data_IF_745021591811
#
_entry.id   IF_745021591811
#
_cell.length_a   1.000
_cell.length_b   1.000
_cell.length_c   1.000
_cell.angle_alpha   90.00
_cell.angle_beta   90.00
_cell.angle_gamma   90.00
#
_symmetry.space_group_name_H-M   'P 1'
#
loop_
_entity.id
_entity.type
_entity.pdbx_description
1 polymer ?
#
# COMPACT_ATOMS: atom_id res chain seq x y z
N UNK A 1 -8.43 -12.92 22.76
CA UNK A 1 -7.61 -12.70 21.96
C UNK A 1 -7.37 -11.89 20.74
N UNK A 2 -7.10 -10.68 20.93
CA UNK A 2 -6.15 -9.59 20.20
C UNK A 2 -5.25 -9.52 20.00
N UNK A 3 -4.51 -10.12 19.05
CA UNK A 3 -3.31 -9.52 18.71
C UNK A 3 -3.21 -8.13 18.16
N UNK A 4 -3.06 -7.18 19.60
CA UNK A 4 -3.16 -5.72 18.81
C UNK A 4 -1.26 -5.58 18.14
N UNK A 5 -0.78 -5.52 17.06
CA UNK A 5 0.07 -4.92 16.62
C UNK A 5 0.35 -3.66 17.38
N UNK A 6 0.75 -3.38 18.42
CA UNK A 6 1.41 -2.51 19.08
C UNK A 6 2.72 -2.80 18.80
N UNK A 7 3.52 -1.41 17.90
CA UNK A 7 5.08 -1.35 18.10
C UNK A 7 5.73 -0.75 19.12
N UNK A 8 4.93 -0.59 20.20
CA UNK A 8 5.14 0.18 21.85
C UNK A 8 5.30 1.48 21.51
N UNK A 9 4.81 2.53 20.47
CA UNK A 9 4.45 3.43 20.23
C UNK A 9 3.27 4.04 19.40
N UNK A 10 2.45 4.47 19.67
CA UNK A 10 1.07 5.14 18.86
C UNK A 10 1.82 6.74 17.90
N UNK A 11 2.45 5.82 17.16
CA UNK A 11 2.94 6.93 15.95
C UNK A 11 2.04 6.84 14.87
N UNK A 12 1.14 7.57 14.45
CA UNK A 12 0.35 8.18 13.23
C UNK A 12 0.96 7.80 11.64
N UNK A 13 2.55 8.43 12.01
CA UNK A 13 3.20 8.95 10.53
C UNK A 13 3.63 7.43 10.68
N UNK A 14 4.16 6.76 11.51
CA UNK A 14 4.89 5.33 11.20
C UNK A 14 4.10 4.66 10.78
N UNK A 15 2.57 4.43 11.10
CA UNK A 15 0.88 3.70 10.38
C UNK A 15 1.21 4.14 8.94
N UNK A 16 1.17 5.17 8.86
CA UNK A 16 0.99 5.82 7.47
C UNK A 16 2.31 5.52 6.01
N UNK A 17 3.25 5.78 7.29
CA UNK A 17 4.49 5.22 5.97
C UNK A 17 4.49 3.66 5.70
N UNK A 18 4.10 2.82 6.96
CA UNK A 18 3.80 1.42 6.67
C UNK A 18 2.72 0.88 5.88
N UNK A 19 2.08 1.70 6.21
CA UNK A 19 0.58 1.52 4.76
C UNK A 19 1.53 2.00 3.36
N UNK A 20 1.92 3.00 3.32
CA UNK A 20 2.52 3.28 1.96
C UNK A 20 3.33 2.31 1.65
N UNK A 21 4.27 1.87 2.31
CA UNK A 21 5.50 0.92 1.65
C UNK A 21 4.79 -0.33 1.68
N UNK A 22 4.11 -1.25 1.96
CA UNK A 22 3.48 -2.19 1.72
C UNK A 22 2.27 -1.98 0.69
N UNK A 23 1.69 -1.12 0.14
CA UNK A 23 1.07 -0.38 -0.99
C UNK A 23 1.74 -0.56 -2.45
N UNK A 24 3.10 0.44 -1.85
CA UNK A 24 3.90 0.35 -3.33
C UNK A 24 4.95 -1.30 -3.33
N UNK A 25 4.99 -1.27 -2.32
CA UNK A 25 5.47 -2.98 -2.58
C UNK A 25 4.53 -4.32 -3.28
N UNK A 26 3.32 -3.94 -3.06
CA UNK A 26 2.20 -4.85 -3.53
C UNK A 26 1.88 -4.55 -5.10
N UNK A 27 1.93 -3.61 -5.06
CA UNK A 27 1.67 -2.54 -6.32
C UNK A 27 3.08 -3.65 -7.35
N UNK A 28 4.31 -2.78 -6.72
CA UNK A 28 5.18 -3.42 -8.03
C UNK A 28 5.27 -4.98 -7.72
N UNK A 29 4.79 -6.20 -6.52
CA UNK A 29 4.98 -7.50 -6.77
C UNK A 29 3.91 -7.52 -7.64
N UNK A 30 2.62 -7.28 -7.77
CA UNK A 30 1.67 -7.88 -9.04
C UNK A 30 2.12 -7.67 -10.52
N UNK A 31 3.05 -6.81 -10.70
CA UNK A 31 3.47 -6.74 -12.10
C UNK A 31 4.69 -7.94 -12.39
N UNK A 32 5.40 -8.75 -11.77
CA UNK A 32 5.94 -10.21 -11.67
C UNK A 32 4.79 -11.00 -11.88
N UNK A 33 3.30 -11.45 -10.96
CA UNK A 33 2.44 -11.76 -10.93
C UNK A 33 1.49 -11.66 -12.27
N UNK A 34 1.45 -10.32 -12.77
CA UNK A 34 0.57 -10.56 -14.03
C UNK A 34 1.11 -10.98 -15.10
N UNK A 35 2.73 -10.87 -15.43
CA UNK A 35 3.74 -11.70 -16.00
C UNK A 35 2.96 -13.01 -16.14
N UNK A 36 2.98 -13.99 -14.90
CA UNK A 36 2.96 -15.09 -14.45
C UNK A 36 1.88 -15.67 -15.00
N UNK A 37 0.88 -14.78 -15.08
CA UNK A 37 -0.44 -15.26 -14.87
C UNK A 37 -1.15 -15.27 -16.68
N UNK A 38 -0.11 -14.48 -17.37
CA UNK A 38 -0.20 -14.04 -18.83
C UNK A 38 0.55 -14.80 -19.71
N UNK A 39 1.50 -15.45 -18.95
CA UNK A 39 2.27 -16.62 -19.45
C UNK A 39 1.83 -18.26 -19.63
N UNK A 40 0.61 -18.37 -18.14
CA UNK A 40 -0.20 -19.50 -18.23
C UNK A 40 -0.95 -19.40 -18.95
N UNK A 41 -1.52 -18.08 -19.44
CA UNK A 41 -3.06 -18.20 -19.74
C UNK A 41 -4.41 -17.59 -19.16
N UNK A 42 -3.95 -17.57 -17.82
CA UNK A 42 -5.27 -17.24 -17.05
C UNK A 42 -5.43 -15.72 -16.91
N UNK A 43 -6.93 -15.37 -18.06
CA UNK A 43 -6.86 -14.23 -17.68
C UNK A 43 -7.68 -13.89 -16.21
N UNK A 44 -8.47 -14.66 -15.84
CA UNK A 44 -8.81 -14.25 -14.64
C UNK A 44 -8.08 -13.53 -13.30
N UNK A 45 -6.84 -14.47 -13.35
CA UNK A 45 -5.92 -14.25 -12.53
C UNK A 45 -4.96 -12.43 -12.84
N UNK A 46 -4.71 -12.38 -14.16
CA UNK A 46 -4.54 -11.26 -15.07
C UNK A 46 -5.11 -9.94 -14.31
N UNK A 47 -6.57 -10.19 -14.27
CA UNK A 47 -7.21 -9.16 -14.10
C UNK A 47 -7.71 -8.98 -13.40
N UNK A 48 -7.76 -9.46 -11.71
CA UNK A 48 -7.17 -9.98 -10.39
C UNK A 48 -5.54 -9.29 -10.16
N UNK A 49 -4.71 -9.59 -10.65
CA UNK A 49 -3.88 -8.61 -9.98
C UNK A 49 -3.71 -7.45 -10.50
N UNK A 50 -4.45 -6.93 -11.67
CA UNK A 50 -4.27 -5.72 -12.42
C UNK A 50 -5.15 -5.13 -11.13
N UNK A 51 -6.26 -5.56 -10.80
CA UNK A 51 -7.35 -4.75 -9.94
C UNK A 51 -6.66 -4.51 -8.43
N UNK A 52 -5.64 -5.70 -8.25
CA UNK A 52 -4.98 -5.18 -6.76
C UNK A 52 -3.66 -3.81 -6.60
N UNK A 53 -3.41 -4.21 -8.33
CA UNK A 53 -2.15 -3.43 -8.82
C UNK A 53 -2.32 -2.24 -8.25
N UNK A 54 -4.01 -1.57 -9.10
CA UNK A 54 -4.63 -0.23 -8.99
C UNK A 54 -4.88 0.37 -7.61
N UNK A 55 -5.69 -0.72 -7.33
CA UNK A 55 -5.99 -0.13 -5.47
C UNK A 55 -5.18 -0.18 -4.61
N UNK A 56 -3.85 -0.58 -4.31
CA UNK A 56 -2.53 -0.44 -4.01
C UNK A 56 -2.12 0.49 -4.32
N UNK A 57 -2.05 1.05 -5.66
CA UNK A 57 -2.02 2.70 -5.86
C UNK A 57 -2.57 3.91 -5.62
N UNK A 58 -3.95 3.49 -5.39
CA UNK A 58 -4.76 4.28 -4.82
C UNK A 58 -4.52 4.96 -3.34
N UNK A 59 -3.83 3.52 -3.28
CA UNK A 59 -4.13 3.64 -1.10
C UNK A 59 -2.92 4.21 -0.74
N UNK A 60 -1.67 3.96 -1.96
CA UNK A 60 -0.23 4.14 -1.60
C UNK A 60 -0.60 6.69 -1.80
N UNK A 61 -1.22 6.43 -3.12
CA UNK A 61 -1.92 7.98 -3.09
C UNK A 61 -2.16 8.61 -1.95
N UNK A 62 -3.35 8.40 -1.30
CA UNK A 62 -3.91 8.65 -0.12
C UNK A 62 -3.60 8.71 1.28
N UNK A 63 -2.07 7.55 1.10
CA UNK A 63 -1.29 7.79 2.03
C UNK A 63 -0.42 9.03 2.50
N UNK A 64 0.07 9.15 1.06
CA UNK A 64 1.03 10.34 1.03
C UNK A 64 0.49 11.30 1.29
N UNK A 65 -0.65 11.66 0.42
CA UNK A 65 -2.00 12.55 0.48
C UNK A 65 -2.02 13.15 2.51
N UNK A 66 -2.37 12.14 3.20
CA UNK A 66 -2.23 12.27 4.97
C UNK A 66 -1.74 12.50 5.17
N UNK A 67 0.18 11.96 5.07
CA UNK A 67 1.05 12.08 5.46
C UNK A 67 1.54 13.63 5.19
N UNK A 68 1.41 14.17 4.30
CA UNK A 68 1.89 15.63 3.68
C UNK A 68 1.10 16.71 4.64
N UNK A 69 -0.43 16.27 5.02
CA UNK A 69 -1.35 17.05 5.76
C UNK A 69 -0.71 17.12 7.24
N UNK A 70 -0.25 15.93 7.26
CA UNK A 70 0.17 15.90 8.84
C UNK A 70 1.49 16.57 9.13
N UNK A 71 2.38 16.51 8.40
CA UNK A 71 3.78 17.21 8.59
C UNK A 71 4.01 18.65 8.14
N UNK A 72 2.84 19.14 7.18
CA UNK A 72 2.78 20.75 7.72
C UNK A 72 2.15 21.33 8.82
N UNK A 73 1.18 20.36 9.72
CA UNK A 73 0.54 21.24 11.05
C UNK A 73 2.08 20.89 11.93
N UNK A 74 3.12 19.99 11.69
CA UNK A 74 4.25 20.03 12.21
C UNK A 74 5.41 21.07 12.19
N UNK A 75 5.32 21.96 11.30
CA UNK A 75 6.06 22.76 11.15
C UNK A 75 5.60 23.96 11.03
N UNK A 76 4.59 23.99 11.19
CA UNK A 76 3.14 25.50 11.78
C UNK A 76 3.48 25.79 13.12
N UNK A 77 3.71 25.50 13.84
CA UNK A 77 4.49 25.78 15.75
C UNK A 77 5.53 25.59 15.66
#
# INVERSE_FOLDING_TARGET
MTDKYHTGTNDEHFNLISVLYHALKCSACCETYIKDAEQAGDRELVQFFQNIKQENQKTADRAKQMLAKRTEQLVAH
#
